data_IF_068444709984
#
_entry.id   IF_068444709984
#
_cell.length_a   1.000
_cell.length_b   1.000
_cell.length_c   1.000
_cell.angle_alpha   90.00
_cell.angle_beta   90.00
_cell.angle_gamma   90.00
#
_symmetry.space_group_name_H-M   'P 1'
#
loop_
_entity.id
_entity.type
_entity.pdbx_description
1 polymer ?
#
# COMPACT_ATOMS: atom_id res chain seq x y z
N UNK A 1 -3.41 10.77 11.84
CA UNK A 1 -4.22 11.18 10.88
C UNK A 1 -5.48 10.71 9.76
N UNK A 2 -4.65 8.82 9.16
CA UNK A 2 -6.04 8.90 8.74
C UNK A 2 -7.44 7.88 9.32
N UNK A 3 -7.06 7.56 10.94
CA UNK A 3 -8.14 7.24 11.52
C UNK A 3 -9.03 8.21 11.74
N UNK A 4 -9.37 8.88 12.03
CA UNK A 4 -10.31 9.73 11.89
C UNK A 4 -10.73 9.93 11.10
N UNK A 5 -10.15 10.15 9.30
CA UNK A 5 -11.16 10.27 8.04
C UNK A 5 -11.95 9.25 8.43
N UNK A 6 -11.34 7.69 8.50
CA UNK A 6 -11.89 6.76 8.44
C UNK A 6 -13.24 6.66 9.51
N UNK A 7 -13.11 7.09 10.34
CA UNK A 7 -14.19 7.01 11.40
C UNK A 7 -15.46 8.00 10.84
N UNK A 8 -15.12 8.92 10.08
CA UNK A 8 -16.45 9.93 9.41
C UNK A 8 -16.90 9.58 8.36
N UNK A 9 -16.53 8.42 7.83
CA UNK A 9 -16.55 7.73 6.41
C UNK A 9 -18.22 7.21 6.96
N UNK A 10 -19.03 7.47 5.76
CA UNK A 10 -20.75 6.88 5.61
C UNK A 10 -20.79 6.03 4.40
N UNK A 11 -21.66 5.71 4.52
CA UNK A 11 -22.20 4.34 3.37
C UNK A 11 -22.37 5.61 1.78
N UNK A 12 -21.96 5.37 0.94
CA UNK A 12 -22.31 6.12 -0.40
C UNK A 12 -21.27 7.01 -0.67
N UNK A 13 -20.58 7.50 0.62
CA UNK A 13 -19.16 8.59 0.46
C UNK A 13 -18.17 8.27 -0.57
N UNK A 14 -17.61 8.97 -1.36
CA UNK A 14 -16.02 8.83 -1.42
C UNK A 14 -15.00 9.77 -1.40
N UNK A 15 -14.26 8.81 -0.82
CA UNK A 15 -12.52 8.88 -0.49
C UNK A 15 -11.81 9.63 -1.41
N UNK A 16 -11.23 10.71 -1.63
CA UNK A 16 -10.28 11.08 -2.90
C UNK A 16 -8.79 11.02 -2.14
N UNK A 17 -8.21 10.03 -2.82
CA UNK A 17 -6.49 10.46 -2.69
C UNK A 17 -5.69 11.48 -3.83
N UNK A 18 -4.66 11.65 -3.15
CA UNK A 18 -3.87 11.78 -4.57
C UNK A 18 -3.05 10.85 -5.11
N UNK A 19 -2.78 9.81 -3.70
CA UNK A 19 -2.00 8.87 -4.30
C UNK A 19 -1.88 8.13 -3.33
N UNK A 20 -1.60 7.06 -2.78
CA UNK A 20 -2.18 5.27 -2.54
C UNK A 20 -1.04 5.49 -1.08
N UNK A 21 0.27 5.90 -1.63
CA UNK A 21 0.84 6.16 -0.03
C UNK A 21 0.45 6.89 0.98
N UNK A 22 -0.69 8.17 0.68
CA UNK A 22 -1.75 8.49 1.74
C UNK A 22 -2.75 7.53 2.49
N UNK A 23 -2.70 6.86 1.88
CA UNK A 23 -3.22 5.99 3.05
C UNK A 23 -2.61 4.76 4.12
N UNK A 24 -1.25 4.46 4.04
CA UNK A 24 -0.34 4.15 5.29
C UNK A 24 1.31 4.07 4.31
N UNK A 25 2.36 3.48 5.20
CA UNK A 25 3.34 3.49 4.98
C UNK A 25 3.67 2.25 5.26
N UNK A 26 3.17 1.39 4.11
CA UNK A 26 2.96 -0.31 3.92
C UNK A 26 2.02 -0.50 3.53
N UNK A 27 2.04 -1.14 1.94
CA UNK A 27 1.27 -2.24 1.30
C UNK A 27 0.10 -2.55 2.50
N UNK A 28 0.13 -3.31 3.30
CA UNK A 28 -0.46 -3.98 4.30
C UNK A 28 -1.22 -2.91 4.96
N UNK A 29 -0.95 -1.74 5.27
CA UNK A 29 -1.67 -0.58 5.74
C UNK A 29 -2.56 -0.20 5.14
N UNK A 30 -1.98 -0.10 3.65
CA UNK A 30 -2.47 0.90 2.36
C UNK A 30 -4.21 -0.45 1.73
N UNK A 31 -3.88 -1.37 2.29
CA UNK A 31 -4.86 -2.95 1.73
C UNK A 31 -5.72 -2.82 2.81
N UNK A 32 -5.65 -2.78 4.09
CA UNK A 32 -6.19 -2.33 5.24
C UNK A 32 -7.10 -1.18 5.48
N UNK A 33 -6.69 -0.52 4.77
CA UNK A 33 -7.28 1.23 5.04
C UNK A 33 -8.67 1.07 3.43
N UNK A 34 -7.99 0.34 2.66
CA UNK A 34 -9.14 -0.11 1.45
C UNK A 34 -10.22 -0.73 1.57
N UNK A 35 -9.98 -1.75 2.74
CA UNK A 35 -11.18 -2.38 3.25
C UNK A 35 -12.12 -2.22 3.95
N UNK A 36 -11.15 -1.01 4.46
CA UNK A 36 -12.13 -0.83 5.86
C UNK A 36 -12.99 0.77 4.75
N UNK A 37 -12.85 1.19 3.82
CA UNK A 37 -13.20 2.22 3.51
C UNK A 37 -14.60 1.29 2.67
N UNK A 38 -14.21 0.65 2.12
CA UNK A 38 -15.13 -0.57 1.26
C UNK A 38 -16.31 -1.01 2.53
N UNK A 39 -16.10 -1.90 3.14
CA UNK A 39 -16.76 -2.22 4.54
C UNK A 39 -17.53 -1.33 4.96
N UNK A 40 -17.03 0.09 4.81
CA UNK A 40 -18.59 1.40 5.03
C UNK A 40 -19.62 2.16 4.24
N UNK A 41 -18.91 1.07 3.05
CA UNK A 41 -20.01 0.85 1.77
C UNK A 41 -19.40 2.42 0.78
N UNK A 42 -18.69 2.73 1.38
CA UNK A 42 -17.76 4.04 0.66
C UNK A 42 -16.81 3.62 -0.69
N UNK A 43 -16.35 4.41 -1.50
CA UNK A 43 -15.54 4.38 -2.50
C UNK A 43 -14.15 5.23 -2.16
N UNK A 44 -13.13 4.33 -3.02
CA UNK A 44 -11.97 5.20 -2.84
C UNK A 44 -11.84 5.40 -4.27
N UNK A 45 -11.45 6.85 -4.45
CA UNK A 45 -10.76 7.24 -6.11
C UNK A 45 -9.28 7.41 -5.88
N UNK A 46 -8.47 7.48 -6.42
CA UNK A 46 -7.38 8.33 -6.93
C UNK A 46 -7.01 9.27 -8.25
N UNK A 47 -6.31 10.31 -7.78
CA UNK A 47 -6.41 11.28 -8.92
C UNK A 47 -5.23 11.33 -9.83
N UNK A 48 -4.46 10.10 -9.36
CA UNK A 48 -3.46 9.62 -9.85
C UNK A 48 -3.92 8.91 -11.38
N UNK A 49 -4.52 8.55 -12.38
CA UNK A 49 -4.82 8.50 -14.00
C UNK A 49 -3.86 6.48 -14.48
N UNK A 50 -3.47 6.76 -13.66
CA UNK A 50 -2.20 5.05 -13.28
C UNK A 50 -2.79 4.21 -13.45
N UNK A 51 -3.54 4.50 -11.86
CA UNK A 51 -4.40 3.36 -11.34
C UNK A 51 -5.73 3.61 -10.84
N UNK A 52 -6.69 3.78 -11.74
CA UNK A 52 -8.24 4.20 -11.43
C UNK A 52 -8.24 2.50 -10.41
N UNK A 53 -8.50 2.39 -9.92
CA UNK A 53 -9.09 1.37 -8.63
C UNK A 53 -10.35 1.06 -8.22
N UNK A 54 -11.31 2.03 -9.22
CA UNK A 54 -12.67 2.56 -8.57
C UNK A 54 -13.16 0.88 -8.73
N UNK A 55 -13.88 0.85 -8.38
CA UNK A 55 -14.48 -0.71 -8.19
C UNK A 55 -15.85 -1.11 -9.60
N UNK A 56 -16.12 -0.31 -10.28
CA UNK A 56 -16.46 -0.11 -11.58
C UNK A 56 -15.57 -0.36 -12.99
N UNK A 57 -14.15 -0.58 -12.61
CA UNK A 57 -13.15 -1.11 -13.51
C UNK A 57 -12.62 -2.62 -13.49
N UNK A 58 -13.45 -3.58 -14.56
CA UNK A 58 -13.16 -4.79 -14.16
C UNK A 58 -11.44 -5.31 -14.05
N UNK A 59 -10.67 -4.54 -14.14
CA UNK A 59 -9.08 -4.82 -13.95
C UNK A 59 -8.70 -4.29 -12.52
N UNK A 60 -9.41 -3.73 -12.11
CA UNK A 60 -8.80 -3.00 -10.96
C UNK A 60 -8.11 -3.97 -9.74
N UNK A 61 -8.89 -5.27 -9.87
CA UNK A 61 -8.59 -6.39 -8.59
C UNK A 61 -6.74 -6.82 -9.25
N UNK A 62 -6.98 -6.77 -10.82
CA UNK A 62 -5.91 -7.53 -11.17
C UNK A 62 -4.87 -6.39 -10.85
N UNK A 63 -5.20 -4.80 -11.01
CA UNK A 63 -3.67 -4.12 -10.71
C UNK A 63 -3.23 -3.89 -8.90
N UNK A 64 -4.80 -4.38 -8.11
CA UNK A 64 -4.17 -4.14 -6.97
C UNK A 64 -3.40 -4.87 -6.44
N UNK A 65 -3.40 -6.45 -7.35
CA UNK A 65 -2.88 -7.87 -7.41
C UNK A 65 -1.41 -7.73 -7.44
N UNK A 66 -1.01 -7.59 -8.80
CA UNK A 66 0.38 -6.99 -9.61
C UNK A 66 0.70 -5.50 -8.79
N UNK A 67 0.32 -5.08 -8.20
CA UNK A 67 1.22 -4.09 -6.86
C UNK A 67 0.87 -4.36 -5.76
N UNK A 68 0.79 -5.47 -5.50
CA UNK A 68 0.66 -6.44 -3.86
C UNK A 68 2.07 -7.26 -4.31
N UNK A 69 2.23 -7.91 -5.36
CA UNK A 69 3.73 -8.75 -5.80
C UNK A 69 4.78 -7.83 -6.35
N UNK A 70 4.60 -6.43 -6.74
CA UNK A 70 5.93 -5.52 -7.13
C UNK A 70 6.23 -4.99 -5.63
N UNK A 71 5.54 -4.48 -4.27
CA UNK A 71 6.04 -4.25 -3.05
C UNK A 71 6.43 -5.24 -1.98
N UNK A 72 6.03 -6.96 -2.56
CA UNK A 72 6.43 -8.06 -1.98
C UNK A 72 8.04 -8.24 -2.58
N UNK A 73 8.26 -8.06 -4.17
CA UNK A 73 9.69 -8.12 -4.42
C UNK A 73 10.33 -6.88 -4.03
N UNK A 74 9.94 -5.88 -3.87
CA UNK A 74 11.07 -4.72 -2.82
C UNK A 74 11.26 -4.79 -1.62
N UNK A 75 10.52 -5.44 -1.22
CA UNK A 75 10.98 -5.99 0.51
C UNK A 75 11.84 -7.28 0.24
N UNK A 76 11.47 -7.86 -0.49
CA UNK A 76 12.40 -9.00 -0.47
C UNK A 76 14.00 -8.74 -1.29
N UNK A 77 14.22 -8.20 -2.26
CA UNK A 77 15.54 -7.19 -2.20
C UNK A 77 15.91 -6.37 -1.62
N UNK A 78 15.56 -5.55 -0.62
CA UNK A 78 15.50 -4.72 0.65
C UNK A 78 16.11 -6.21 1.38
N UNK A 79 15.47 -6.51 1.18
CA UNK A 79 16.38 -7.73 2.47
C UNK A 79 17.50 -8.72 1.83
N UNK A 80 17.86 -9.18 1.27
CA UNK A 80 18.45 -9.41 0.89
C UNK A 80 20.19 -8.61 0.41
N UNK A 81 20.06 -7.72 0.12
CA UNK A 81 21.11 -6.05 -0.06
C UNK A 81 21.20 -5.97 1.81
N UNK A 82 20.51 -6.34 2.68
CA UNK A 82 20.68 -5.86 3.98
C UNK A 82 21.45 -7.44 4.32
N UNK A 83 21.19 -8.22 4.04
CA UNK A 83 21.58 -9.95 4.66
C UNK A 83 23.46 -9.54 3.90
N UNK A 84 23.53 -9.39 3.08
CA UNK A 84 24.72 -9.52 2.06
C UNK A 84 25.43 -8.51 2.86
N UNK A 85 25.22 -6.96 3.01
CA UNK A 85 26.12 -6.09 3.63
C UNK A 85 26.30 -6.35 4.89
N UNK A 86 25.19 -7.37 5.92
CA UNK A 86 25.60 -8.03 7.51
C UNK A 86 26.92 -9.13 7.21
N UNK A 87 26.82 -9.61 6.46
CA UNK A 87 27.99 -10.40 6.21
C UNK A 87 29.04 -9.99 5.93
N UNK A 88 28.91 -8.85 4.86
CA UNK A 88 30.09 -8.08 4.49
C UNK A 88 31.01 -7.48 5.85
N UNK A 89 29.94 -6.76 6.45
CA UNK A 89 30.55 -5.86 7.94
C UNK A 89 30.50 -6.87 8.80
N UNK A 90 30.28 -8.55 9.25
CA UNK A 90 31.00 -8.98 9.62
C UNK A 90 32.28 -9.96 9.31
N UNK A 91 32.39 -9.75 7.99
CA UNK A 91 33.61 -10.44 7.42
C UNK A 91 34.62 -9.67 7.79
N UNK A 92 34.39 -7.87 7.59
CA UNK A 92 35.12 -7.25 7.86
C UNK A 92 35.43 -6.55 9.56
N UNK A 93 34.92 -7.44 10.37
CA UNK A 93 35.17 -7.20 11.94
C UNK A 93 34.69 -6.00 12.51
N UNK A 94 33.38 -5.04 11.69
CA UNK A 94 32.76 -3.55 12.47
C UNK A 94 31.53 -4.46 12.45
N UNK A 95 30.98 -5.28 13.25
CA UNK A 95 29.40 -5.25 13.84
C UNK A 95 28.68 -4.03 14.14
N UNK A 96 27.75 -3.36 13.32
CA UNK A 96 26.61 -2.46 13.74
C UNK A 96 25.44 -2.83 14.71
#
# INVERSE_FOLDING_TARGET
MLKGLIDYIRDGDEVIVTRLDQLGRSLKSILEAIEHIHRKGANLKTIDVSLNVSSDNPFSVAIINLCGIFAQLERDLIRSRNAEGREEAKAQGKPR
#
